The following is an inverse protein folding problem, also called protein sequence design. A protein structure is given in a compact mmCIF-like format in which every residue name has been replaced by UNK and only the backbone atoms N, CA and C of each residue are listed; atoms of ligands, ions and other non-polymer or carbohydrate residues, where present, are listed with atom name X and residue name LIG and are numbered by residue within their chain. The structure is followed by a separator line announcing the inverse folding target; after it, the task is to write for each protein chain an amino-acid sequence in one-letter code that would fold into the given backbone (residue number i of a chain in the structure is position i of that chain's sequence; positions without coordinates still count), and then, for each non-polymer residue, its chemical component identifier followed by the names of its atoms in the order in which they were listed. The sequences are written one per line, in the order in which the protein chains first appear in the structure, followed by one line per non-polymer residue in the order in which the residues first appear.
data_IF_429672475771
#
_entry.id   IF_429672475771
#
_cell.length_a   1.000
_cell.length_b   1.000
_cell.length_c   1.000
_cell.angle_alpha   90.00
_cell.angle_beta   90.00
_cell.angle_gamma   90.00
#
_symmetry.space_group_name_H-M   'P 1'
#
loop_
_entity.id
_entity.type
_entity.pdbx_description
1 polymer ?
#
# COMPACT_ATOMS: atom_id res chain seq x y z
N UNK A 1 18.24 -11.87 9.59
CA UNK A 1 17.46 -12.61 8.00
C UNK A 1 16.48 -12.51 7.94
N UNK A 2 15.58 -12.24 7.36
CA UNK A 2 13.88 -12.02 7.13
C UNK A 2 13.49 -12.58 5.67
N UNK A 3 12.56 -12.54 5.42
CA UNK A 3 11.77 -12.67 4.24
C UNK A 3 11.25 -11.11 4.48
N UNK A 4 11.25 -10.14 3.58
CA UNK A 4 10.48 -8.92 3.38
C UNK A 4 9.55 -8.94 1.78
N UNK A 5 8.39 -8.43 1.91
CA UNK A 5 7.61 -8.36 0.66
C UNK A 5 6.84 -7.10 0.94
N UNK A 6 7.24 -6.55 -0.25
CA UNK A 6 7.28 -4.93 -0.35
C UNK A 6 6.43 -4.23 -1.10
N UNK A 7 4.64 -4.07 -0.96
CA UNK A 7 3.83 -3.77 -1.53
C UNK A 7 3.28 -2.16 -1.72
N UNK A 8 3.79 -1.70 -2.83
CA UNK A 8 3.36 -0.67 -3.22
C UNK A 8 1.99 -0.21 -3.19
N UNK A 9 1.91 1.47 -3.35
CA UNK A 9 0.74 1.78 -2.88
C UNK A 9 -0.21 2.27 -4.35
N UNK A 10 -1.19 3.10 -4.92
CA UNK A 10 -1.94 2.87 -5.79
C UNK A 10 -0.99 4.23 -7.09
N UNK A 11 -1.65 3.52 -7.86
CA UNK A 11 -0.38 4.00 -9.63
C UNK A 11 1.27 3.93 -9.59
N UNK A 12 1.52 3.72 -8.50
CA UNK A 12 2.69 2.84 -8.44
C UNK A 12 3.08 1.72 -9.16
N UNK A 13 4.61 1.38 -9.00
CA UNK A 13 5.52 -0.12 -9.15
C UNK A 13 6.08 0.04 -8.13
N UNK A 14 6.84 -1.20 -8.10
CA UNK A 14 8.00 -1.48 -7.10
C UNK A 14 9.33 -1.19 -7.15
N UNK A 15 8.86 0.00 -8.27
CA UNK A 15 10.43 0.43 -8.39
C UNK A 15 10.42 1.89 -7.02
N UNK A 16 9.06 2.37 -6.69
CA UNK A 16 9.15 3.25 -5.47
C UNK A 16 9.70 2.85 -4.48
N UNK A 17 10.10 1.83 -3.77
CA UNK A 17 10.89 0.48 -3.14
C UNK A 17 12.10 0.32 -3.34
N UNK A 18 12.71 0.82 -4.55
CA UNK A 18 14.06 0.36 -5.11
C UNK A 18 15.25 0.82 -3.78
N UNK A 19 15.01 2.09 -3.16
CA UNK A 19 16.81 2.56 -2.33
C UNK A 19 16.34 2.00 -0.89
N UNK A 20 14.61 1.66 -0.58
CA UNK A 20 14.44 0.54 0.77
C UNK A 20 14.93 -0.46 0.13
N UNK A 21 14.29 -1.33 -0.71
CA UNK A 21 14.74 -2.71 -0.83
C UNK A 21 16.70 -2.89 -0.92
N UNK A 22 17.53 -1.54 -1.38
CA UNK A 22 18.37 -1.72 -1.63
C UNK A 22 19.30 -1.88 -0.07
N UNK A 23 18.91 -0.99 0.70
CA UNK A 23 18.77 -0.96 1.95
C UNK A 23 19.25 -2.26 2.58
N UNK A 24 17.66 -2.90 2.77
CA UNK A 24 17.53 -3.67 3.22
C UNK A 24 18.14 -5.15 3.05
N UNK A 25 18.61 -5.68 1.60
CA UNK A 25 19.00 -6.38 0.68
C UNK A 25 20.99 -6.51 1.36
N UNK A 26 21.52 -5.06 1.36
CA UNK A 26 22.64 -4.52 1.96
C UNK A 26 22.57 -5.70 3.19
N UNK A 27 21.58 -5.20 4.22
CA UNK A 27 21.26 -5.74 5.61
C UNK A 27 21.48 -7.44 5.10
N UNK A 28 21.66 -7.77 4.28
CA UNK A 28 21.20 -9.43 4.78
C UNK A 28 19.75 -10.09 4.21
N UNK A 29 18.69 -9.07 4.18
CA UNK A 29 17.42 -9.56 3.91
C UNK A 29 16.85 -10.22 2.51
N UNK A 30 16.26 -11.02 2.48
CA UNK A 30 15.69 -11.27 1.21
C UNK A 30 14.57 -10.35 0.51
N UNK A 31 14.39 -9.68 -0.67
CA UNK A 31 13.34 -8.46 -0.49
C UNK A 31 12.57 -8.67 -1.89
N UNK A 32 11.60 -8.86 -2.17
CA UNK A 32 10.27 -8.63 -3.22
C UNK A 32 9.63 -7.60 -2.94
N UNK A 33 9.70 -7.14 -4.47
CA UNK A 33 8.48 -6.13 -4.57
C UNK A 33 7.92 -6.35 -5.64
N UNK A 34 7.05 -7.11 -5.33
CA UNK A 34 5.76 -7.86 -6.69
C UNK A 34 5.50 -5.82 -7.51
N UNK A 35 4.82 -5.81 -8.38
CA UNK A 35 4.52 -4.89 -9.03
C UNK A 35 3.04 -5.19 -9.84
N UNK A 36 1.98 -4.71 -8.78
CA UNK A 36 0.48 -5.13 -9.62
C UNK A 36 0.69 -4.63 -10.95
N UNK A 37 -0.47 -5.87 -11.56
CA UNK A 37 -1.15 -6.02 -12.88
C UNK A 37 -1.45 -4.81 -13.55
N UNK A 38 -1.20 -3.80 -14.43
CA UNK A 38 -1.52 -2.76 -15.23
C UNK A 38 -1.38 -1.32 -14.69
N UNK A 39 0.12 -1.38 -13.88
CA UNK A 39 0.52 -0.24 -13.49
C UNK A 39 2.40 -0.65 -13.32
N UNK A 40 3.15 0.71 -13.01
CA UNK A 40 4.54 0.26 -13.40
C UNK A 40 4.92 -0.09 -14.19
N UNK A 41 5.98 -0.76 -14.41
CA UNK A 41 6.91 -1.88 -15.60
C UNK A 41 5.52 -2.05 -16.33
N UNK A 42 4.43 -2.78 -15.76
CA UNK A 42 3.17 -3.58 -15.75
C UNK A 42 2.03 -2.81 -16.77
N UNK A 43 2.32 -1.20 -16.94
CA UNK A 43 1.11 -0.36 -17.68
C UNK A 43 0.66 -0.91 -18.73
N UNK A 44 1.21 -1.70 -20.01
CA UNK A 44 0.99 -2.67 -20.26
C UNK A 44 -0.31 -3.28 -20.72
N UNK A 45 -0.72 -3.78 -19.34
CA UNK A 45 -1.29 -4.88 -19.02
C UNK A 45 -2.48 -4.00 -18.61
N UNK A 46 -2.53 -2.80 -18.49
CA UNK A 46 -3.44 -1.98 -17.92
C UNK A 46 -4.75 -2.46 -18.96
N UNK A 47 -6.35 -2.27 -17.68
CA UNK A 47 -7.55 -2.08 -18.26
C UNK A 47 -8.18 -2.18 -17.04
N UNK A 48 -9.78 -1.51 -17.33
CA UNK A 48 -10.77 -0.66 -16.50
C UNK A 48 -11.62 -2.10 -15.44
N UNK A 49 -11.10 -3.66 -15.89
CA UNK A 49 -11.25 -4.64 -15.87
C UNK A 49 -10.52 -5.52 -14.54
N UNK A 50 -9.48 -4.40 -13.82
CA UNK A 50 -8.64 -4.80 -13.15
C UNK A 50 -8.96 -4.57 -11.59
N UNK A 51 -9.13 -5.54 -11.18
CA UNK A 51 -9.68 -5.57 -9.39
C UNK A 51 -8.59 -5.33 -8.47
N UNK A 52 -9.30 -5.24 -7.34
CA UNK A 52 -8.59 -5.60 -5.84
C UNK A 52 -7.89 -6.97 -5.83
N UNK A 53 -9.06 -8.14 -6.57
CA UNK A 53 -8.35 -9.19 -6.63
C UNK A 53 -7.33 -9.82 -7.30
N UNK A 54 -7.21 -9.09 -8.34
CA UNK A 54 -6.25 -9.24 -9.51
C UNK A 54 -5.14 -8.71 -8.69
N UNK A 55 -4.85 -7.67 -8.25
CA UNK A 55 -3.61 -7.16 -7.29
C UNK A 55 -3.43 -8.53 -6.05
N UNK A 56 -4.22 -8.81 -5.53
CA UNK A 56 -3.95 -9.34 -4.14
C UNK A 56 -3.39 -10.79 -4.47
N UNK A 57 -3.93 -11.42 -6.06
CA UNK A 57 -3.35 -12.47 -6.70
C UNK A 57 -1.73 -12.28 -7.42
N UNK A 58 -1.72 -11.25 -7.79
CA UNK A 58 -0.39 -11.01 -8.14
C UNK A 58 0.71 -10.57 -7.02
N UNK A 59 0.57 -10.25 -5.98
CA UNK A 59 1.16 -10.53 -4.54
C UNK A 59 1.17 -12.09 -3.98
N UNK A 60 0.42 -12.90 -3.90
CA UNK A 60 0.07 -14.46 -3.67
C UNK A 60 0.72 -14.73 -4.77
N UNK A 61 1.04 -15.08 -6.09
CA UNK A 61 1.72 -15.58 -6.68
C UNK A 61 3.37 -15.81 -6.86
N UNK A 62 3.44 -14.08 -6.11
CA UNK A 62 4.84 -13.65 -5.96
C UNK A 62 5.34 -13.97 -4.82
N UNK A 63 4.78 -14.58 -3.84
CA UNK A 63 5.13 -15.03 -2.48
C UNK A 63 5.20 -16.70 -2.58
N UNK A 64 4.43 -17.28 -3.34
CA UNK A 64 4.39 -18.63 -3.99
C UNK A 64 5.66 -19.11 -4.57
N UNK A 65 5.76 -18.71 -5.84
CA UNK A 65 6.61 -18.53 -6.99
C UNK A 65 8.03 -18.13 -6.39
N UNK A 66 8.43 -17.74 -5.10
CA UNK A 66 9.51 -17.42 -4.32
C UNK A 66 9.68 -18.49 -3.21
N UNK A 67 8.48 -19.14 -2.81
CA UNK A 67 8.45 -20.01 -1.62
C UNK A 67 8.69 -19.46 -0.04
N UNK A 68 8.33 -18.06 -0.11
CA UNK A 68 8.44 -17.31 0.97
C UNK A 68 7.83 -17.29 2.39
N UNK A 69 8.21 -17.81 3.57
CA UNK A 69 7.93 -18.19 4.68
C UNK A 69 8.03 -17.18 5.87
N UNK A 70 7.67 -16.92 7.16
CA UNK A 70 7.98 -16.09 7.97
C UNK A 70 7.99 -14.71 7.36
N UNK A 71 6.66 -14.22 6.81
CA UNK A 71 6.71 -12.91 6.06
C UNK A 71 6.70 -11.51 6.82
N UNK A 72 7.70 -10.63 6.72
CA UNK A 72 7.39 -8.94 6.82
C UNK A 72 6.52 -8.67 5.60
N UNK A 73 5.20 -9.05 5.69
CA UNK A 73 4.49 -8.32 4.70
C UNK A 73 3.72 -6.68 4.94
N UNK A 74 4.93 -5.39 4.02
CA UNK A 74 4.32 -4.51 4.22
C UNK A 74 3.71 -3.68 3.08
N UNK A 75 2.17 -3.05 3.13
CA UNK A 75 1.48 -2.60 2.10
C UNK A 75 1.37 -0.96 2.62
N UNK A 76 1.93 -0.20 1.38
CA UNK A 76 1.80 1.05 1.61
C UNK A 76 0.46 1.92 0.91
N UNK A 77 -0.31 2.80 1.72
CA UNK A 77 -1.47 3.57 1.41
C UNK A 77 -2.59 2.25 0.64
N UNK A 78 -2.82 2.30 -0.63
CA UNK A 78 -3.45 1.31 -1.62
C UNK A 78 -3.04 0.01 -0.92
N UNK A 79 -2.17 -0.32 -1.07
CA UNK A 79 -1.31 -1.34 -0.64
C UNK A 79 -1.84 -2.20 0.66
N UNK A 80 -2.32 -1.51 1.42
CA UNK A 80 -2.83 -1.90 2.80
C UNK A 80 -4.10 -2.72 2.33
N UNK A 81 -4.95 -2.52 1.64
CA UNK A 81 -5.90 -3.38 0.68
C UNK A 81 -5.46 -5.11 0.45
N UNK A 82 -4.57 -4.69 -0.12
CA UNK A 82 -3.71 -5.80 -0.72
C UNK A 82 -3.23 -6.67 -0.06
N UNK A 83 -2.24 -6.22 1.22
CA UNK A 83 -1.69 -7.26 2.11
C UNK A 83 -2.69 -7.83 2.99
N UNK A 84 -4.21 -6.94 3.68
CA UNK A 84 -4.62 -7.80 4.46
C UNK A 84 -5.43 -8.98 3.51
N UNK A 85 -6.23 -9.03 2.22
CA UNK A 85 -6.23 -9.86 1.62
C UNK A 85 -5.22 -11.06 1.11
N UNK A 86 -3.87 -10.62 0.92
CA UNK A 86 -2.85 -11.47 0.60
C UNK A 86 -2.71 -12.47 2.07
N UNK A 87 -2.76 -11.50 3.35
CA UNK A 87 -2.39 -12.25 4.65
C UNK A 87 -3.85 -13.18 4.75
N UNK A 88 -4.69 -13.17 4.50
CA UNK A 88 -5.98 -13.96 4.95
C UNK A 88 -5.96 -15.18 4.13
N UNK A 89 -5.33 -15.11 2.46
CA UNK A 89 -5.18 -16.09 1.65
C UNK A 89 -4.00 -17.15 2.17
N UNK A 90 -2.98 -16.75 2.71
CA UNK A 90 -1.90 -16.99 3.11
C UNK A 90 -1.51 -17.58 4.99
N UNK A 91 -2.57 -18.40 5.39
CA UNK A 91 -2.69 -18.49 6.62
C UNK A 91 -1.12 -19.31 6.79
N UNK A 92 -0.58 -18.45 8.07
CA UNK A 92 0.54 -18.84 8.49
C UNK A 92 2.00 -18.57 7.75
N UNK A 93 2.03 -17.93 6.71
CA UNK A 93 3.01 -17.90 5.76
C UNK A 93 3.56 -16.16 6.53
N UNK A 94 2.55 -14.94 6.67
CA UNK A 94 2.95 -13.85 7.01
C UNK A 94 2.75 -13.72 8.42
N UNK A 95 4.20 -13.47 8.90
CA UNK A 95 4.57 -13.64 10.80
C UNK A 95 4.35 -11.84 10.83
N UNK A 96 4.72 -10.83 9.80
CA UNK A 96 4.35 -9.79 11.00
C UNK A 96 3.72 -8.82 9.47
N UNK A 97 2.68 -8.29 9.85
CA UNK A 97 1.71 -7.48 8.95
C UNK A 97 2.42 -6.20 9.26
N UNK A 98 2.61 -5.18 8.15
CA UNK A 98 2.93 -4.15 8.16
C UNK A 98 1.83 -2.64 7.60
N UNK A 99 1.58 -2.09 8.08
CA UNK A 99 0.81 -0.67 7.19
C UNK A 99 1.39 0.33 7.68
N UNK A 100 1.78 0.98 6.03
CA UNK A 100 2.57 1.95 5.81
C UNK A 100 1.99 3.10 5.51
N UNK A 101 1.71 3.74 6.03
CA UNK A 101 0.67 5.60 5.70
C UNK A 101 -0.85 4.65 4.69
N UNK A 102 -1.19 3.46 5.54
CA UNK A 102 -2.09 2.74 4.60
C UNK A 102 -3.25 2.36 4.92
N UNK A 103 -4.12 2.06 4.36
CA UNK A 103 -5.66 1.37 4.85
C UNK A 103 -5.55 0.36 5.48
N UNK A 104 -6.36 0.02 6.28
CA UNK A 104 -6.65 -1.15 7.54
C UNK A 104 -8.01 -1.68 7.05
N UNK A 105 -8.26 -2.39 6.07
CA UNK A 105 -9.69 -3.21 6.00
C UNK A 105 -10.40 -3.95 6.54
N UNK A 106 -11.40 -4.31 7.01
CA UNK A 106 -12.39 -5.38 7.33
C UNK A 106 -13.37 -6.25 6.18
N UNK A 107 -13.32 -7.34 6.18
CA UNK A 107 -14.62 -7.69 5.44
C UNK A 107 -15.75 -6.72 4.99
N UNK A 108 -15.42 -6.73 3.79
CA UNK A 108 -16.74 -6.02 3.43
C UNK A 108 -16.30 -4.65 2.78
N UNK A 109 -15.13 -4.57 2.88
CA UNK A 109 -14.40 -2.65 2.93
C UNK A 109 -13.93 -2.50 1.82
N UNK A 110 -14.13 -1.41 0.73
CA UNK A 110 -13.54 -0.52 -0.23
C UNK A 110 -13.00 1.12 0.30
N UNK A 111 -11.65 0.61 -0.30
CA UNK A 111 -10.84 1.94 -0.25
C UNK A 111 -11.21 3.38 -0.30
N UNK A 112 -13.57 3.36 -1.30
CA UNK A 112 -13.50 4.22 -1.43
C UNK A 112 -14.48 4.50 0.14
N UNK A 113 -14.95 3.38 0.63
CA UNK A 113 -15.48 3.61 1.52
C UNK A 113 -15.19 3.91 3.14
N UNK A 114 -13.60 3.00 3.46
CA UNK A 114 -12.37 3.69 4.42
C UNK A 114 -12.28 5.50 3.73
N UNK A 115 -11.95 5.74 2.60
CA UNK A 115 -11.94 7.34 2.96
C UNK A 115 -13.40 7.90 3.72
N UNK A 116 -14.75 7.85 2.86
CA UNK A 116 -15.51 8.22 3.97
C UNK A 116 -15.52 8.65 5.20
N UNK A 117 -14.75 7.16 5.54
CA UNK A 117 -14.72 7.46 7.01
C UNK A 117 -13.88 7.67 7.91
N UNK A 118 -12.81 8.02 7.19
CA UNK A 118 -11.24 8.53 7.85
C UNK A 118 -11.04 10.01 7.57
N UNK A 119 -12.01 10.42 6.79
CA UNK A 119 -11.70 12.06 6.53
C UNK A 119 -13.29 13.05 6.39
N UNK A 120 -13.31 14.04 6.48
CA UNK A 120 -14.40 14.87 6.86
C UNK A 120 -14.61 14.52 5.15
N UNK A 121 -15.93 14.90 5.57
CA UNK A 121 -17.21 14.52 4.16
C UNK A 121 -16.68 15.28 3.21
N UNK A 122 -16.68 16.46 3.31
CA UNK A 122 -16.23 17.44 1.95
C UNK A 122 -14.64 16.97 1.35
N UNK A 123 -14.24 16.49 2.11
CA UNK A 123 -12.33 16.43 2.01
C UNK A 123 -12.58 15.02 1.04
N UNK A 124 -13.18 14.02 1.73
CA UNK A 124 -13.66 12.57 1.27
C UNK A 124 -14.21 12.68 -0.27
N UNK A 125 -15.38 13.74 -0.33
CA UNK A 125 -16.05 13.61 -1.78
C UNK A 125 -15.10 14.41 -2.54
N UNK A 126 -13.95 15.06 -2.17
CA UNK A 126 -13.14 15.74 -3.37
C UNK A 126 -11.94 13.96 -3.61
N UNK A 127 -11.71 13.70 -2.88
CA UNK A 127 -10.80 12.74 -3.61
C UNK A 127 -11.74 11.79 -4.18
N UNK A 128 -13.15 11.33 -4.32
CA UNK A 128 -13.59 10.45 -4.72
C UNK A 128 -13.87 11.01 -6.42
N UNK A 129 -14.33 12.23 -6.33
CA UNK A 129 -14.91 13.33 -6.99
C UNK A 129 -13.57 12.86 -8.11
N UNK A 130 -12.65 13.43 -7.65
CA UNK A 130 -11.35 13.65 -8.59
C UNK A 130 -11.03 11.74 -9.23
N UNK A 131 -10.73 11.06 -8.37
CA UNK A 131 -11.04 9.96 -9.28
C UNK A 131 -12.11 9.38 -10.21
N UNK A 132 -13.56 9.27 -9.84
CA UNK A 132 -14.46 9.42 -10.97
C UNK A 132 -14.22 9.93 -11.74
N UNK A 133 -14.16 11.70 -11.54
CA UNK A 133 -14.14 12.46 -12.90
C UNK A 133 -12.95 12.17 -13.68
N UNK A 134 -11.50 11.81 -12.46
CA UNK A 134 -10.44 11.61 -14.05
C UNK A 134 -10.68 10.27 -14.48
N UNK A 135 -10.96 8.84 -13.92
CA UNK A 135 -11.48 7.69 -15.04
C UNK A 135 -12.47 8.33 -15.91
N UNK A 136 -13.66 8.88 -15.82
CA UNK A 136 -14.84 9.37 -16.74
C UNK A 136 -14.08 10.37 -17.85
N UNK A 137 -13.66 10.58 -17.62
CA UNK A 137 -12.64 11.88 -18.53
C UNK A 137 -11.52 11.37 -19.52
N UNK A 138 -11.07 10.15 -19.25
CA UNK A 138 -9.87 8.94 -19.25
C UNK A 138 -11.08 8.28 -20.71
N UNK A 139 -10.52 8.08 -21.75
CA UNK A 139 -10.64 7.14 -22.74
C UNK A 139 -10.62 5.86 -22.39
N UNK A 140 -9.79 5.34 -21.47
CA UNK A 140 -9.32 4.21 -20.94
C UNK A 140 -10.61 3.64 -19.98
N UNK A 141 -11.07 4.77 -18.93
CA UNK A 141 -12.11 4.77 -18.09
C UNK A 141 -10.87 4.07 -16.86
N UNK A 142 -9.94 4.65 -17.16
CA UNK A 142 -9.20 4.67 -15.97
C UNK A 142 -8.12 5.99 -14.78
N UNK A 143 -8.89 5.83 -13.49
CA UNK A 143 -8.23 7.29 -12.95
C UNK A 143 -6.47 7.48 -13.11
N UNK A 144 -6.46 8.94 -13.23
CA UNK A 144 -4.86 9.58 -12.95
C UNK A 144 -4.28 9.36 -11.63
N UNK A 145 -3.31 9.72 -11.79
CA UNK A 145 -2.27 9.64 -10.42
C UNK A 145 -2.48 11.29 -10.10
N UNK A 146 -2.64 11.15 -8.31
CA UNK A 146 -2.31 12.28 -7.63
C UNK A 146 -0.96 12.65 -7.61
N UNK A 147 -0.92 14.41 -8.21
CA UNK A 147 0.24 14.70 -8.51
C UNK A 147 1.22 14.80 -7.12
N UNK A 148 2.41 13.99 -6.80
CA UNK A 148 3.18 13.88 -5.57
C UNK A 148 3.38 14.85 -4.94
N UNK A 149 3.42 16.47 -5.46
CA UNK A 149 3.14 18.04 -4.51
C UNK A 149 1.86 17.46 -3.34
N UNK A 150 0.77 16.90 -3.98
CA UNK A 150 -0.59 16.53 -2.87
C UNK A 150 -0.17 15.77 -1.69
N UNK A 151 0.74 14.96 -2.07
CA UNK A 151 1.43 14.32 -0.61
C UNK A 151 2.44 14.54 -0.17
N UNK A 152 2.59 16.05 -0.10
CA UNK A 152 3.87 16.69 0.17
C UNK A 152 5.16 15.61 -0.03
N UNK A 153 5.38 15.13 -0.84
CA UNK A 153 6.59 14.19 -1.06
C UNK A 153 7.87 15.52 -1.12
N UNK A 154 9.19 15.07 -0.90
CA UNK A 154 10.45 16.19 -1.05
C UNK A 154 10.48 16.67 -2.71
N UNK A 155 10.48 17.93 -2.55
CA UNK A 155 10.65 18.76 -4.23
C UNK A 155 11.65 17.85 -4.84
N UNK A 156 12.88 17.74 -4.57
CA UNK A 156 14.13 16.92 -5.31
C UNK A 156 13.57 15.50 -6.15
N UNK A 157 12.48 14.99 -5.53
CA UNK A 157 11.75 13.85 -5.82
C UNK A 157 10.63 13.60 -6.59
N UNK A 158 9.64 15.02 -6.03
CA UNK A 158 8.23 14.99 -6.89
C UNK A 158 8.71 14.52 -8.14
N UNK A 159 9.35 15.07 -9.49
CA UNK A 159 9.55 15.22 -10.82
C UNK A 159 10.03 13.50 -11.30
N UNK A 160 10.45 12.59 -10.06
CA UNK A 160 10.85 11.49 -10.27
C UNK A 160 9.76 10.29 -10.11
N UNK A 161 8.59 10.86 -8.99
CA UNK A 161 7.76 10.01 -8.73
C UNK A 161 6.39 10.39 -10.20
N UNK A 162 6.06 11.80 -10.39
CA UNK A 162 5.01 11.55 -11.30
C UNK A 162 5.18 11.27 -12.54
N UNK A 163 6.38 11.21 -13.21
CA UNK A 163 7.12 10.53 -14.36
C UNK A 163 6.58 8.94 -14.34
N UNK A 164 6.62 8.21 -13.39
CA UNK A 164 6.34 7.04 -13.23
C UNK A 164 5.26 6.58 -12.72
N UNK A 165 4.56 7.21 -12.02
CA UNK A 165 3.33 6.98 -11.43
C UNK A 165 2.60 6.76 -12.70
N UNK A 166 1.11 5.75 -13.15
CA UNK A 166 0.57 5.52 -13.99
C UNK A 166 -0.87 4.96 -13.52
N UNK A 167 -1.72 5.26 -14.68
CA UNK A 167 -3.46 5.59 -14.20
C UNK A 167 -3.60 4.23 -13.77
N UNK A 168 -4.75 3.50 -13.10
CA UNK A 168 -4.74 2.54 -12.64
C UNK A 168 -6.87 2.33 -12.53
N UNK A 169 -6.98 1.24 -12.74
CA UNK A 169 -8.49 1.04 -12.63
C UNK A 169 -9.17 1.18 -11.13
N UNK A 170 -10.35 1.96 -11.59
CA UNK A 170 -11.01 2.67 -10.87
C UNK A 170 -11.48 1.25 -9.87
N UNK A 171 -12.41 0.55 -10.49
CA UNK A 171 -12.78 -0.99 -9.85
C UNK A 171 -11.75 -1.44 -8.61
N UNK A 172 -10.27 -1.56 -8.86
CA UNK A 172 -9.84 -1.42 -7.44
C UNK A 172 -9.66 -0.96 -6.24
N UNK A 173 -10.31 0.22 -6.39
CA UNK A 173 -10.61 1.29 -5.16
C UNK A 173 -12.53 1.22 -4.70
N UNK A 174 -13.61 0.48 -5.64
CA UNK A 174 -14.73 0.44 -5.32
C UNK A 174 -15.08 -0.70 -4.76
N UNK A 175 -14.47 -1.97 -5.66
CA UNK A 175 -14.56 -3.11 -5.11
C UNK A 175 -14.57 -3.00 -3.63
N UNK A 176 -15.27 -4.21 -2.60
CA UNK A 176 -15.40 -4.39 -1.55
C UNK A 176 -13.97 -5.51 -1.67
N UNK A 177 -13.20 -5.91 -0.44
CA UNK A 177 -12.51 -6.74 -0.16
C UNK A 177 -13.01 -7.82 0.46
N UNK A 178 -13.28 -8.94 -0.42
CA UNK A 178 -13.93 -10.21 0.65
C UNK A 178 -13.06 -11.44 1.33
N UNK A 179 -12.85 -11.30 2.89
CA UNK A 179 -11.73 -12.20 3.09
C UNK A 179 -13.35 -13.52 3.10
N UNK A 180 -11.71 -14.58 3.24
CA UNK A 180 -12.06 -16.07 3.49
C UNK A 180 -12.27 -16.50 4.80
N UNK A 181 -11.95 -15.51 5.70
CA UNK A 181 -11.95 -16.12 6.99
C UNK A 181 -10.80 -16.71 7.74
N UNK A 182 -9.72 -16.42 8.07
CA UNK A 182 -8.95 -17.41 9.06
C UNK A 182 -7.23 -16.78 8.98
N UNK A 183 -6.85 -16.41 7.69
CA UNK A 183 -5.20 -15.97 7.40
C UNK A 183 -4.95 -15.14 8.62
N UNK A 184 -5.96 -13.94 8.74
CA UNK A 184 -5.54 -12.49 9.58
C UNK A 184 -5.12 -13.11 11.19
N UNK A 185 -5.59 -14.49 11.42
CA UNK A 185 -5.64 -14.90 12.74
C UNK A 185 -4.69 -15.58 13.20
N UNK A 186 -3.56 -15.72 12.00
CA UNK A 186 -2.06 -15.89 11.77
C UNK A 186 -0.89 -15.18 12.24
N UNK A 187 -1.20 -14.31 11.34
CA UNK A 187 -0.37 -12.95 12.19
C UNK A 187 -0.09 -12.36 13.17
N UNK A 188 0.85 -12.86 13.67
CA UNK A 188 1.55 -12.67 15.20
C UNK A 188 1.63 -11.46 15.86
N UNK A 189 2.25 -9.97 15.15
CA UNK A 189 2.49 -9.03 14.78
C UNK A 189 1.70 -8.15 13.88
N UNK A 190 1.41 -6.68 14.19
CA UNK A 190 0.82 -5.77 13.24
C UNK A 190 1.33 -4.19 13.47
N UNK A 191 1.89 -3.87 12.56
CA UNK A 191 2.72 -2.75 13.14
C UNK A 191 1.74 -1.65 12.03
N UNK A 192 1.60 -0.37 12.80
CA UNK A 192 0.76 0.70 11.86
C UNK A 192 2.02 1.79 11.80
N UNK A 193 2.73 2.44 10.53
CA UNK A 193 3.67 3.14 10.61
C UNK A 193 2.91 4.39 10.12
N UNK A 194 2.64 5.47 10.60
CA UNK A 194 2.14 7.16 9.75
C UNK A 194 3.50 7.74 9.45
N UNK A 195 3.19 8.26 8.20
CA UNK A 195 3.60 9.29 7.48
C UNK A 195 3.11 10.62 8.46
N UNK A 196 3.60 11.30 9.50
CA UNK A 196 3.31 12.54 9.82
C UNK A 196 3.39 13.96 9.50
N UNK A 197 3.92 13.96 8.60
CA UNK A 197 4.20 15.27 7.68
C UNK A 197 3.49 15.72 6.48
N UNK A 198 2.49 15.34 6.20
CA UNK A 198 1.57 15.61 5.13
C UNK A 198 -0.35 15.97 5.49
N UNK A 199 -1.10 16.59 5.24
CA UNK A 199 -2.40 16.95 5.15
C UNK A 199 -2.87 17.35 3.95
N UNK A 200 -4.54 17.15 3.87
CA UNK A 200 -5.26 15.96 4.28
C UNK A 200 -4.58 14.44 4.24
N UNK A 201 -4.62 13.82 5.75
CA UNK A 201 -4.18 12.69 5.68
C UNK A 201 -5.09 11.57 6.26
N UNK A 202 -5.74 10.27 5.14
CA UNK A 202 -6.67 9.78 6.12
C UNK A 202 -6.28 8.56 6.74
N UNK A 203 -4.77 8.56 7.12
CA UNK A 203 -4.16 7.79 7.74
C UNK A 203 -3.86 7.75 9.22
N UNK A 204 -3.87 8.99 9.84
CA UNK A 204 -3.78 9.50 11.00
C UNK A 204 -5.25 9.04 11.75
N UNK A 205 -6.09 8.47 10.82
CA UNK A 205 -7.98 7.93 11.49
C UNK A 205 -7.06 6.45 11.79
N UNK A 206 -6.75 5.73 11.29
CA UNK A 206 -5.81 4.29 11.50
C UNK A 206 -4.95 4.20 12.63
N UNK A 207 -3.84 5.54 13.04
CA UNK A 207 -3.01 4.99 13.32
C UNK A 207 -3.63 5.65 15.25
N UNK A 208 -4.74 6.63 14.98
CA UNK A 208 -5.05 6.71 16.36
C UNK A 208 -6.37 5.56 16.80
N UNK A 209 -6.78 4.77 15.83
CA UNK A 209 -7.52 3.66 16.11
C UNK A 209 -7.17 2.48 16.76
N UNK A 210 -5.50 2.05 15.94
CA UNK A 210 -4.69 1.48 16.53
C UNK A 210 -3.96 1.37 17.80
N UNK A 211 -3.70 2.90 18.21
CA UNK A 211 -2.48 3.03 19.22
C UNK A 211 -3.14 2.32 20.46
N UNK A 212 -2.58 1.93 21.17
CA UNK A 212 -2.93 0.83 22.42
C UNK A 212 -3.67 -0.22 22.40
N UNK A 213 -4.20 -0.38 21.14
CA UNK A 213 -4.95 -1.60 20.62
C UNK A 213 -4.23 -2.75 21.00
N UNK A 214 -4.70 -3.98 21.27
CA UNK A 214 -4.08 -5.36 21.51
C UNK A 214 -3.63 -6.25 20.15
N UNK A 215 -2.25 -6.17 20.77
CA UNK A 215 -1.77 -7.18 19.41
C UNK A 215 -1.10 -6.25 18.36
N UNK A 216 -1.12 -4.54 18.26
CA UNK A 216 -0.90 -3.61 17.59
C UNK A 216 0.15 -3.09 18.04
N UNK A 217 1.20 -2.50 16.97
CA UNK A 217 2.35 -1.46 17.00
C UNK A 217 2.19 -0.26 16.49
N UNK A 218 1.72 0.91 17.20
CA UNK A 218 2.06 2.30 16.15
C UNK A 218 3.15 2.97 16.37
N UNK A 219 4.27 3.24 15.08
CA UNK A 219 5.11 4.01 14.85
C UNK A 219 4.95 5.18 13.76
N UNK A 220 5.91 6.44 14.57
CA UNK A 220 5.59 7.88 13.53
C UNK A 220 7.06 7.88 12.71
N UNK A 221 6.55 8.27 11.51
CA UNK A 221 8.07 9.13 10.86
C UNK A 221 7.36 10.67 10.38
N UNK A 222 8.36 11.13 10.67
CA UNK A 222 8.10 12.97 10.13
C UNK A 222 8.82 13.01 8.47
N UNK A 223 7.52 12.27 7.90
CA UNK A 223 7.85 12.34 6.15
C UNK A 223 6.51 12.57 5.34
N UNK A 224 6.54 13.16 4.23
CA UNK A 224 5.39 12.48 3.18
C UNK A 224 4.85 11.21 3.70
N UNK A 225 3.55 10.96 2.55
CA UNK A 225 2.79 9.74 2.57
C UNK A 225 4.72 8.80 2.14
N UNK A 226 5.05 9.12 0.49
CA UNK A 226 5.99 8.00 0.07
C UNK A 226 7.01 8.19 0.67
N UNK A 227 6.79 7.92 2.14
CA UNK A 227 7.95 7.36 3.42
C UNK A 227 9.50 6.39 2.69
N UNK A 228 8.73 5.53 1.31
CA UNK A 228 10.10 4.96 1.20
C UNK A 228 11.02 5.23 0.10
N UNK A 229 10.26 6.95 -0.96
CA UNK A 229 11.08 7.29 -1.08
C UNK A 229 12.11 8.56 -0.55
N UNK A 230 11.29 9.10 0.18
CA UNK A 230 11.88 10.40 1.10
C UNK A 230 13.03 10.27 2.35
N UNK A 231 12.24 9.23 3.06
CA UNK A 231 12.92 8.29 4.13
C UNK A 231 13.20 6.64 3.70
N UNK A 232 13.98 6.53 2.71
CA UNK A 232 14.49 4.73 2.83
C UNK A 232 15.75 4.35 3.62
N UNK A 233 16.45 4.95 4.16
CA UNK A 233 17.26 4.31 4.99
C UNK A 233 16.62 4.35 6.61
N UNK A 234 15.85 5.42 7.41
CA UNK A 234 14.93 4.96 8.06
C UNK A 234 13.89 4.00 7.74
N UNK A 235 12.91 3.92 6.82
CA UNK A 235 12.19 2.60 6.62
C UNK A 235 12.67 1.34 6.87
N UNK A 236 13.55 1.46 6.33
CA UNK A 236 14.95 -0.32 6.03
C UNK A 236 15.29 -0.28 7.26
N UNK A 237 15.41 0.47 8.07
CA UNK A 237 16.36 0.14 9.82
C UNK A 237 14.80 -0.37 10.71
N UNK A 238 13.54 0.22 10.50
CA UNK A 238 12.51 -0.15 10.52
C UNK A 238 11.88 -1.67 10.49
N UNK A 239 11.97 -1.81 9.01
CA UNK A 239 11.48 -3.00 8.30
C UNK A 239 12.28 -4.37 9.12
N UNK A 240 13.70 -3.98 8.98
CA UNK A 240 14.92 -4.88 8.37
C UNK A 240 14.86 -5.47 10.33
N UNK A 241 14.11 -4.45 11.03
CA UNK A 241 14.33 -4.74 12.82
C UNK A 241 12.90 -5.44 13.50
N UNK A 242 11.97 -5.61 12.49
CA UNK A 242 11.10 -6.91 12.38
C UNK A 242 11.35 -8.45 12.07
#
# INVERSE_FOLDING_TARGET
MANIVLVHGACHGGWCWRDTARALRAAGHVVATPTHTGVGERAHQSSEAITLETHIRDVVGCIEAEELDEIVLCGHSYGGMVVTGVADRLPGRVRTLVYLDAFVPKDGDSLNGLLDVALAPEVAAQFLGAFRGTAAASHSGLMQPIPAAMFNIDEANRAWVDRRCVAQALATFEMPLLLSGGGLEHVKERVYVLADGWDPSPFRHFAKLYEGAEGWRVEKIACSHDVMVDRPAELAALLGAL
#
